data_IF_707414947148
#
_entry.id   IF_707414947148
#
_cell.length_a   1.000
_cell.length_b   1.000
_cell.length_c   1.000
_cell.angle_alpha   90.00
_cell.angle_beta   90.00
_cell.angle_gamma   90.00
#
_symmetry.space_group_name_H-M   'P 1'
#
loop_
_entity.id
_entity.type
_entity.pdbx_description
1 polymer ?
#
# COMPACT_ATOMS: atom_id res chain seq x y z
N UNK A 1 10.38 0.73 -4.17
CA UNK A 1 9.10 1.16 -4.72
C UNK A 1 8.66 2.47 -3.58
N UNK A 2 8.45 3.44 -3.83
CA UNK A 2 7.48 4.52 -2.78
C UNK A 2 6.53 4.14 -2.32
N UNK A 3 6.01 4.12 -1.20
CA UNK A 3 4.88 3.89 -0.14
C UNK A 3 4.56 5.38 0.85
N UNK A 4 3.65 5.92 0.82
CA UNK A 4 3.13 6.52 1.97
C UNK A 4 1.88 6.95 1.87
N UNK A 5 1.03 7.46 2.94
CA UNK A 5 -0.06 8.00 3.56
C UNK A 5 -0.43 9.23 3.17
N UNK A 6 0.97 10.21 2.29
CA UNK A 6 0.50 11.23 2.07
C UNK A 6 -0.24 10.80 0.56
N UNK A 7 -0.99 11.77 0.29
CA UNK A 7 -1.36 11.91 -1.48
C UNK A 7 -0.59 12.65 -2.78
N UNK A 8 0.38 13.15 -1.84
CA UNK A 8 1.54 13.57 -2.91
C UNK A 8 3.23 13.43 -2.09
N UNK A 9 4.38 13.68 -2.97
CA UNK A 9 5.26 13.21 -2.78
C UNK A 9 5.89 14.31 -3.06
N UNK A 10 7.01 15.19 -2.09
CA UNK A 10 7.92 16.11 -2.53
C UNK A 10 8.71 16.00 -3.38
N UNK A 11 8.72 17.23 -4.23
CA UNK A 11 10.01 16.80 -5.69
C UNK A 11 9.07 16.23 -6.68
N UNK A 12 8.29 15.10 -6.42
CA UNK A 12 7.77 14.44 -7.93
C UNK A 12 5.91 14.62 -7.87
N UNK A 13 5.89 14.65 -9.08
CA UNK A 13 4.74 14.50 -9.80
C UNK A 13 4.03 13.41 -10.14
N UNK A 14 2.45 13.33 -9.65
CA UNK A 14 1.79 12.20 -10.65
C UNK A 14 2.00 12.05 -12.14
N UNK A 15 2.75 11.00 -12.93
CA UNK A 15 2.89 11.59 -14.18
C UNK A 15 1.42 10.43 -15.02
N UNK A 16 1.12 9.32 -14.18
CA UNK A 16 -0.15 8.00 -14.50
C UNK A 16 -0.28 7.30 -13.41
N UNK A 17 -2.05 7.80 -13.07
CA UNK A 17 -2.46 7.53 -12.06
C UNK A 17 -3.00 5.80 -13.00
N UNK A 18 -2.68 4.61 -11.39
CA UNK A 18 -3.23 3.00 -12.31
C UNK A 18 -3.98 2.56 -11.18
N UNK A 19 -4.93 3.24 -10.65
CA UNK A 19 -5.92 3.17 -9.76
C UNK A 19 -5.72 2.84 -8.30
N UNK A 20 -6.64 2.50 -7.83
CA UNK A 20 -6.31 2.04 -6.70
C UNK A 20 -6.16 0.39 -6.27
N UNK A 21 -5.35 0.41 -5.46
CA UNK A 21 -4.60 -1.13 -5.17
C UNK A 21 -5.05 -1.20 -3.49
N UNK A 22 -5.26 -2.99 -3.55
CA UNK A 22 -5.81 -3.15 -1.93
C UNK A 22 -5.03 -4.33 -1.80
N UNK A 23 -4.88 -4.52 -0.24
CA UNK A 23 -3.73 -6.03 -0.11
C UNK A 23 -4.63 -6.34 1.34
N UNK A 24 -4.75 -7.41 1.54
CA UNK A 24 -5.25 -8.58 2.68
C UNK A 24 -4.15 -8.99 3.34
N UNK A 25 -3.92 -9.29 4.84
CA UNK A 25 -2.69 -10.56 5.29
C UNK A 25 -4.17 -11.52 5.32
N UNK A 26 -3.27 -12.41 4.24
CA UNK A 26 -3.72 -14.05 4.51
C UNK A 26 -2.88 -14.94 5.76
N UNK A 27 -2.53 -14.19 6.39
CA UNK A 27 -2.50 -15.09 7.65
C UNK A 27 -3.57 -15.63 8.20
N UNK A 28 -3.37 -16.77 8.72
CA UNK A 28 -4.13 -17.69 9.23
C UNK A 28 -4.96 -17.14 10.43
N UNK A 29 -6.48 -17.21 10.80
CA UNK A 29 -6.86 -16.50 12.11
C UNK A 29 -6.27 -17.05 13.26
N UNK A 30 -5.77 -18.73 13.60
CA UNK A 30 -5.19 -18.28 15.02
C UNK A 30 -3.53 -17.87 15.34
N UNK A 31 -3.34 -17.49 14.17
CA UNK A 31 -2.02 -16.95 14.00
C UNK A 31 -1.92 -15.24 13.70
N UNK A 32 -2.80 -14.91 13.29
CA UNK A 32 -3.49 -13.35 13.97
C UNK A 32 -3.45 -12.69 15.27
N UNK A 33 -3.79 -13.20 16.02
CA UNK A 33 -3.81 -13.49 17.37
C UNK A 33 -2.20 -13.68 18.14
N UNK A 34 -1.72 -14.14 16.96
CA UNK A 34 0.07 -14.40 17.93
C UNK A 34 0.73 -13.48 17.50
N UNK A 35 0.43 -12.60 15.75
CA UNK A 35 1.34 -11.86 15.34
C UNK A 35 1.39 -10.57 15.87
N UNK A 36 2.68 -10.04 16.13
CA UNK A 36 2.27 -8.57 16.47
C UNK A 36 2.18 -7.50 14.95
N UNK A 37 1.03 -6.46 15.49
CA UNK A 37 0.50 -6.03 14.19
C UNK A 37 2.24 -4.87 13.36
N UNK A 38 2.91 -4.91 13.56
CA UNK A 38 3.73 -4.45 12.96
C UNK A 38 4.04 -5.15 12.09
N UNK A 39 4.41 -6.23 12.54
CA UNK A 39 4.99 -7.52 11.52
C UNK A 39 3.47 -7.71 9.88
N UNK A 40 2.24 -7.53 10.95
CA UNK A 40 0.98 -8.03 9.66
C UNK A 40 1.30 -6.79 8.72
N UNK A 41 1.15 -5.68 9.47
CA UNK A 41 1.41 -4.15 8.19
C UNK A 41 2.36 -4.18 7.66
N UNK A 42 3.10 -4.51 7.91
CA UNK A 42 4.52 -5.16 6.69
C UNK A 42 4.48 -6.04 5.55
N UNK A 43 3.68 -7.32 6.14
CA UNK A 43 3.04 -7.89 4.99
C UNK A 43 2.61 -7.50 4.22
N UNK A 44 1.50 -6.74 4.67
CA UNK A 44 0.07 -6.17 4.18
C UNK A 44 1.00 -5.16 2.55
N UNK A 45 1.35 -4.20 3.41
CA UNK A 45 2.05 -3.40 2.64
C UNK A 45 3.49 -3.72 1.62
N UNK A 46 3.83 -4.48 1.74
CA UNK A 46 4.63 -5.37 0.68
C UNK A 46 3.85 -6.10 -0.27
N UNK A 47 2.70 -6.77 -0.06
CA UNK A 47 1.72 -7.34 -0.75
C UNK A 47 1.36 -6.27 -1.69
N UNK A 48 0.26 -4.92 -1.12
CA UNK A 48 -0.14 -4.20 -1.59
C UNK A 48 1.16 -3.43 -2.97
N UNK A 49 2.56 -3.55 -2.37
CA UNK A 49 3.57 -3.15 -3.04
C UNK A 49 3.33 -3.99 -4.54
N UNK A 50 4.44 -5.15 -3.97
CA UNK A 50 3.52 -6.27 -5.26
C UNK A 50 2.37 -5.99 -6.34
N UNK A 51 1.52 -5.67 -5.93
CA UNK A 51 0.63 -5.56 -6.59
C UNK A 51 0.23 -4.32 -7.62
N UNK A 52 0.99 -3.18 -7.08
CA UNK A 52 1.28 -1.79 -7.60
C UNK A 52 1.95 -2.31 -8.88
N UNK A 53 3.53 -3.08 -8.40
CA UNK A 53 4.34 -3.36 -9.69
C UNK A 53 3.89 -4.14 -10.95
N UNK A 54 2.66 -4.89 -10.76
CA UNK A 54 2.32 -5.75 -11.43
C UNK A 54 1.25 -4.85 -12.57
N UNK A 55 0.74 -4.04 -11.70
CA UNK A 55 0.14 -2.70 -12.41
C UNK A 55 1.28 -1.79 -13.44
N UNK A 56 2.47 -2.00 -13.06
CA UNK A 56 3.75 -0.61 -13.66
C UNK A 56 3.76 0.21 -12.68
N UNK A 57 3.40 0.43 -11.53
CA UNK A 57 3.12 1.81 -10.57
C UNK A 57 5.00 1.41 -10.08
N UNK A 58 5.53 2.88 -10.01
CA UNK A 58 6.60 2.72 -9.00
C UNK A 58 6.55 3.19 -7.76
N UNK A 59 5.06 3.93 -7.54
CA UNK A 59 4.77 4.33 -5.83
C UNK A 59 3.48 3.87 -6.15
N UNK A 60 3.00 4.35 -4.13
CA UNK A 60 1.37 3.68 -3.76
C UNK A 60 1.52 4.93 -2.82
N UNK A 61 0.59 6.13 -3.41
CA UNK A 61 -0.03 6.92 -2.65
C UNK A 61 -1.47 6.75 -2.05
N UNK A 62 -1.04 7.83 -0.93
CA UNK A 62 -2.46 7.75 -0.13
C UNK A 62 -2.82 6.44 0.79
N UNK A 63 -2.16 6.07 1.28
CA UNK A 63 -2.28 4.35 1.94
C UNK A 63 -2.91 5.22 3.13
N UNK A 64 -4.16 4.31 3.55
CA UNK A 64 -4.88 4.13 4.27
C UNK A 64 -5.32 2.64 5.32
N UNK A 65 -5.47 2.58 6.27
CA UNK A 65 -5.85 1.31 6.83
C UNK A 65 -6.62 0.92 7.55
N UNK A 66 -7.71 -0.42 7.45
CA UNK A 66 -8.60 -0.53 7.53
C UNK A 66 -8.19 -1.68 8.79
N UNK A 67 -8.61 -1.35 10.17
CA UNK A 67 -8.60 -2.66 10.91
C UNK A 67 -10.17 -2.92 11.97
N UNK A 68 -10.95 -3.26 11.11
CA UNK A 68 -11.82 -3.90 11.52
C UNK A 68 -11.91 -5.27 11.69
N UNK A 69 -12.05 -5.24 13.46
CA UNK A 69 -11.81 -6.25 14.48
C UNK A 69 -12.37 -8.03 13.36
N UNK A 70 -13.78 -7.59 13.23
CA UNK A 70 -14.37 -8.93 12.34
C UNK A 70 -14.23 -9.30 11.24
N UNK A 71 -13.20 -8.29 10.69
CA UNK A 71 -12.84 -8.81 9.07
C UNK A 71 -11.39 -8.74 8.98
N UNK A 72 -10.45 -9.32 7.88
CA UNK A 72 -9.14 -9.43 7.56
C UNK A 72 -8.71 -7.88 7.24
N UNK A 73 -7.51 -7.34 8.30
CA UNK A 73 -7.72 -6.02 7.98
C UNK A 73 -6.76 -6.01 6.91
N UNK A 74 -7.08 -4.40 6.48
CA UNK A 74 -6.72 -4.18 4.52
C UNK A 74 -6.21 -2.69 4.57
N UNK A 75 -5.12 -2.85 3.24
CA UNK A 75 -4.57 -1.54 3.05
C UNK A 75 -4.84 -1.27 2.15
N UNK A 76 -5.25 -0.05 1.64
CA UNK A 76 -5.16 0.43 0.10
C UNK A 76 -4.64 1.93 0.12
N UNK A 77 -4.59 2.07 -1.35
CA UNK A 77 -4.26 2.98 -2.15
C UNK A 77 -4.08 3.30 -3.14
N UNK A 78 -3.39 4.21 -3.83
CA UNK A 78 -3.35 4.60 -4.86
C UNK A 78 -2.21 4.05 -6.11
N UNK A 79 -2.12 3.20 -6.58
CA UNK A 79 -0.95 3.04 -7.31
C UNK A 79 -0.76 4.06 -8.71
N UNK A 80 0.57 4.45 -8.52
CA UNK A 80 1.10 5.79 -9.32
C UNK A 80 2.20 5.66 -10.14
N UNK A 81 2.60 6.34 -10.97
CA UNK A 81 3.89 6.68 -11.96
C UNK A 81 4.37 8.00 -11.36
N UNK A 82 5.27 7.96 -10.44
CA UNK A 82 5.93 9.54 -10.48
C UNK A 82 7.06 9.70 -10.78
N UNK A 83 7.36 10.97 -11.11
CA UNK A 83 8.41 11.25 -12.03
C UNK A 83 9.19 12.55 -11.57
N UNK A 84 10.09 12.85 -11.51
CA UNK A 84 10.89 14.41 -11.03
C UNK A 84 10.44 15.45 -11.28
N UNK A 85 10.08 16.30 -10.76
CA UNK A 85 9.39 17.91 -10.97
C UNK A 85 10.58 18.55 -11.78
N UNK A 86 10.30 18.05 -13.19
CA UNK A 86 11.49 18.52 -13.94
C UNK A 86 11.78 20.68 -13.69
N UNK A 87 12.71 20.75 -12.70
CA UNK A 87 13.18 22.95 -12.32
C UNK A 87 12.58 23.52 -13.97
#
# INVERSE_FOLDING_TARGET
MITTTLSTYPGKKVVKDLGIVFAYDDAVRPTRLAMNMEKYLETALKRLSEKAQEKGANAVLGICFDLRDTLKPMLMGTAVILEDESS
#
